data_IF_289304644620
#
_entry.id   IF_289304644620
#
_cell.length_a   1.000
_cell.length_b   1.000
_cell.length_c   1.000
_cell.angle_alpha   90.00
_cell.angle_beta   90.00
_cell.angle_gamma   90.00
#
_symmetry.space_group_name_H-M   'P 1'
#
loop_
_entity.id
_entity.type
_entity.pdbx_description
1 polymer ?
#
# COMPACT_ATOMS: atom_id res chain seq x y z
N UNK A 1 16.50 26.57 3.05
CA UNK A 1 14.89 26.50 2.41
C UNK A 1 14.14 27.06 1.39
N UNK A 2 13.86 25.55 0.82
CA UNK A 2 13.59 25.03 -0.35
C UNK A 2 11.68 24.62 -0.34
N UNK A 3 11.27 25.27 -1.01
CA UNK A 3 9.70 25.82 -1.41
C UNK A 3 9.65 24.54 -1.54
N UNK A 4 9.12 23.30 -1.07
CA UNK A 4 7.54 22.63 -1.73
C UNK A 4 6.69 23.05 -2.58
N UNK A 5 7.07 22.88 -3.56
CA UNK A 5 5.79 22.85 -5.07
C UNK A 5 4.83 21.81 -4.19
N UNK A 6 3.95 22.35 -4.27
CA UNK A 6 2.42 21.41 -3.84
C UNK A 6 2.15 20.36 -5.38
N UNK A 7 2.98 19.74 -5.30
CA UNK A 7 3.33 18.51 -6.95
C UNK A 7 1.89 17.72 -5.79
N UNK A 8 0.71 18.00 -6.40
CA UNK A 8 -0.42 17.17 -6.52
C UNK A 8 -0.33 15.44 -6.88
N UNK A 9 -0.43 14.58 -5.71
CA UNK A 9 -0.51 13.23 -5.83
C UNK A 9 -0.97 12.83 -6.71
N UNK A 10 -0.24 12.54 -7.90
CA UNK A 10 -0.39 11.82 -8.82
C UNK A 10 -1.97 10.77 -8.98
N UNK A 11 -2.79 10.68 -8.85
CA UNK A 11 -4.02 9.54 -9.09
C UNK A 11 -4.02 9.04 -10.21
N UNK A 12 -4.35 7.60 -10.00
CA UNK A 12 -4.76 7.14 -11.54
C UNK A 12 -5.89 6.48 -11.98
N UNK A 13 -6.68 6.54 -12.78
CA UNK A 13 -8.18 6.05 -12.71
C UNK A 13 -8.31 5.05 -14.11
N UNK A 14 -9.00 3.98 -12.91
CA UNK A 14 -9.46 3.03 -14.29
C UNK A 14 -11.10 3.25 -14.59
N UNK A 15 -11.10 2.51 -15.80
CA UNK A 15 -13.15 2.79 -16.23
C UNK A 15 -13.40 1.31 -17.20
N UNK A 16 -14.36 0.78 -16.35
CA UNK A 16 -15.32 0.13 -17.18
C UNK A 16 -16.32 -0.22 -17.32
N UNK A 17 -17.38 0.05 -18.28
CA UNK A 17 -18.66 0.51 -18.58
C UNK A 17 -19.06 1.85 -17.66
N UNK A 18 -19.96 1.54 -16.38
CA UNK A 18 -20.09 2.41 -15.77
C UNK A 18 -19.07 2.47 -14.20
N UNK A 19 -18.93 0.97 -14.02
CA UNK A 19 -16.99 1.27 -12.83
C UNK A 19 -16.44 2.26 -13.26
N UNK A 20 -15.67 2.73 -12.10
CA UNK A 20 -14.19 3.87 -12.54
C UNK A 20 -13.73 3.17 -11.15
N UNK A 21 -12.88 3.11 -10.87
CA UNK A 21 -11.62 2.88 -9.60
C UNK A 21 -10.62 4.33 -9.89
N UNK A 22 -9.82 4.84 -8.81
CA UNK A 22 -9.47 5.54 -8.77
C UNK A 22 -8.45 5.28 -8.04
N UNK A 23 -6.71 5.17 -7.73
CA UNK A 23 -5.51 4.82 -7.41
C UNK A 23 -4.74 5.71 -7.14
N UNK A 24 -3.91 5.48 -5.62
CA UNK A 24 -2.98 6.91 -5.42
C UNK A 24 -1.39 5.91 -5.12
N UNK A 25 -1.10 5.57 -5.86
CA UNK A 25 0.47 4.63 -5.89
C UNK A 25 1.39 5.08 -4.92
N UNK A 26 1.23 6.45 -4.89
CA UNK A 26 2.66 7.22 -4.21
C UNK A 26 1.86 7.20 -2.99
N UNK A 27 0.50 6.68 -2.15
CA UNK A 27 0.20 6.88 -0.92
C UNK A 27 -0.06 5.33 -0.83
N UNK A 28 0.96 4.59 -0.27
CA UNK A 28 0.42 3.19 0.03
C UNK A 28 0.10 2.37 -0.89
N UNK A 29 0.20 2.69 -2.43
CA UNK A 29 -0.24 1.85 -2.80
C UNK A 29 -2.15 1.69 -2.76
N UNK A 30 -2.71 2.60 -2.61
CA UNK A 30 -3.90 2.69 -2.11
C UNK A 30 -5.34 3.08 -3.10
N UNK A 31 -6.44 2.55 -2.65
CA UNK A 31 -7.65 2.94 -3.26
C UNK A 31 -8.38 3.94 -3.39
N UNK A 32 -8.45 5.36 -3.79
CA UNK A 32 -9.01 6.22 -3.50
C UNK A 32 -10.12 6.53 -4.05
N UNK A 33 -10.58 5.57 -4.41
CA UNK A 33 -12.13 5.91 -4.86
C UNK A 33 -12.89 4.36 -5.99
N UNK A 34 -13.80 3.36 -5.41
CA UNK A 34 -14.23 3.10 -6.68
C UNK A 34 -15.96 2.70 -6.07
N UNK A 35 -16.60 3.30 -7.24
CA UNK A 35 -18.27 3.58 -7.64
C UNK A 35 -18.35 2.33 -9.10
N UNK A 36 -19.93 2.54 -8.74
CA UNK A 36 -20.29 2.08 -10.11
C UNK A 36 -21.59 2.73 -10.08
N UNK A 37 -21.43 3.43 -11.88
CA UNK A 37 -22.75 4.08 -12.21
C UNK A 37 -22.81 5.61 -11.01
N UNK A 38 -21.78 6.58 -10.55
CA UNK A 38 -21.58 7.30 -9.67
C UNK A 38 -22.27 7.09 -8.23
N UNK A 39 -22.30 6.01 -7.95
CA UNK A 39 -22.57 5.73 -6.60
C UNK A 39 -21.15 4.91 -5.80
N UNK A 40 -20.92 5.67 -4.60
CA UNK A 40 -19.89 4.57 -4.22
C UNK A 40 -19.60 3.32 -3.61
N UNK A 41 -19.12 2.36 -4.23
CA UNK A 41 -18.90 1.22 -3.11
C UNK A 41 -18.08 1.35 -2.63
N UNK A 42 -16.52 1.46 -2.30
CA UNK A 42 -16.10 2.10 -0.71
C UNK A 42 -16.31 3.52 -1.02
N UNK A 43 -16.07 3.60 0.82
CA UNK A 43 -16.26 4.98 1.02
C UNK A 43 -14.99 6.05 0.39
N UNK A 44 -15.56 7.20 -0.50
CA UNK A 44 -14.23 7.39 -1.04
C UNK A 44 -13.31 8.63 -0.38
N UNK A 45 -12.06 8.47 -0.50
CA UNK A 45 -11.11 9.28 0.06
C UNK A 45 -11.80 10.96 0.51
N UNK A 46 -11.47 11.79 0.93
CA UNK A 46 -11.63 12.95 1.09
C UNK A 46 -10.68 14.03 0.24
N UNK A 47 -10.65 15.29 -0.89
CA UNK A 47 -9.75 15.86 -0.89
C UNK A 47 -8.65 16.48 0.08
N UNK A 48 -9.18 16.32 1.64
CA UNK A 48 -8.15 16.62 2.49
C UNK A 48 -7.13 15.64 2.62
N UNK A 49 -7.72 13.96 3.03
CA UNK A 49 -7.34 13.24 3.13
C UNK A 49 -6.35 13.01 1.82
N UNK A 50 -6.65 13.03 0.61
CA UNK A 50 -5.77 12.67 -0.38
C UNK A 50 -4.50 14.16 -0.64
N UNK A 51 -4.51 15.23 0.15
CA UNK A 51 -3.89 16.41 -0.09
C UNK A 51 -2.99 15.83 1.06
N UNK A 52 -3.34 15.62 2.44
CA UNK A 52 -2.86 15.45 3.78
C UNK A 52 -1.91 14.50 3.18
N UNK A 53 -1.94 13.17 2.29
CA UNK A 53 -1.40 11.59 2.32
C UNK A 53 -1.86 10.98 3.37
N UNK A 54 -2.73 10.88 4.10
CA UNK A 54 -3.04 10.39 5.31
C UNK A 54 -3.49 8.60 4.86
N UNK A 55 -2.72 8.47 4.34
CA UNK A 55 -3.79 6.61 3.77
C UNK A 55 -4.10 6.15 4.82
N UNK A 56 -4.31 6.19 5.94
CA UNK A 56 -5.56 5.69 6.94
C UNK A 56 -6.45 6.09 6.77
N UNK A 57 -7.26 7.21 6.08
CA UNK A 57 -8.06 7.88 5.85
C UNK A 57 -8.71 7.54 3.63
N UNK A 58 -7.87 6.80 3.28
CA UNK A 58 -8.19 6.39 2.33
C UNK A 58 -9.14 5.45 2.56
N UNK A 59 -9.89 5.24 1.02
CA UNK A 59 -10.68 4.20 0.68
C UNK A 59 -10.71 2.89 1.13
N UNK A 60 -9.00 2.51 0.67
CA UNK A 60 -8.57 1.27 1.18
C UNK A 60 -6.54 1.18 0.80
N UNK A 61 -6.23 0.09 1.58
CA UNK A 61 -4.64 -0.08 1.50
C UNK A 61 -4.20 -1.48 2.05
N UNK A 62 -3.32 -1.70 0.87
CA UNK A 62 -2.37 -3.16 1.28
C UNK A 62 -1.90 -3.49 2.81
N UNK A 63 -2.05 -4.60 3.44
CA UNK A 63 -1.44 -4.87 4.81
C UNK A 63 -0.52 -6.05 4.43
N UNK A 64 0.41 -5.34 4.18
CA UNK A 64 1.73 -6.35 3.65
C UNK A 64 3.23 -5.64 4.38
N UNK A 65 4.37 -6.60 4.65
CA UNK A 65 4.20 -8.23 4.75
C UNK A 65 3.25 -8.74 5.27
N UNK A 66 2.75 -8.09 6.56
CA UNK A 66 1.77 -8.76 7.85
C UNK A 66 0.58 -8.10 8.37
N UNK A 67 -0.67 -8.85 8.38
CA UNK A 67 -1.59 -7.88 8.58
C UNK A 67 -1.78 -7.82 10.38
N UNK A 68 -2.32 -6.82 10.67
CA UNK A 68 -2.87 -6.75 12.32
C UNK A 68 -1.36 -6.23 13.19
N UNK A 69 -1.57 -6.80 14.18
CA UNK A 69 -0.43 -6.54 15.08
C UNK A 69 1.03 -7.37 15.20
N UNK A 70 1.53 -6.91 15.48
CA UNK A 70 2.96 -8.09 16.30
C UNK A 70 3.39 -7.27 17.24
N UNK A 71 2.96 -8.34 18.53
CA UNK A 71 3.39 -7.56 19.85
C UNK A 71 4.66 -6.90 20.33
N UNK A 72 4.87 -5.99 21.08
CA UNK A 72 5.81 -5.12 21.63
C UNK A 72 7.06 -4.88 20.68
N UNK A 73 6.40 -5.02 19.12
CA UNK A 73 6.92 -4.58 18.00
C UNK A 73 8.27 -5.47 17.79
N UNK A 74 8.13 -6.75 18.32
CA UNK A 74 9.13 -7.57 18.36
C UNK A 74 8.67 -8.87 17.40
N UNK A 75 9.58 -9.42 16.43
CA UNK A 75 8.91 -10.52 15.61
C UNK A 75 10.12 -11.46 15.99
N UNK A 76 9.25 -12.80 16.16
CA UNK A 76 10.17 -13.78 16.31
C UNK A 76 10.12 -14.83 15.34
N UNK A 77 11.21 -15.23 14.80
CA UNK A 77 11.66 -15.93 13.44
C UNK A 77 12.99 -16.42 13.20
N UNK A 78 12.91 -17.76 13.00
CA UNK A 78 13.79 -18.59 12.61
C UNK A 78 14.99 -18.43 13.74
N UNK A 79 14.77 -18.64 15.21
CA UNK A 79 15.24 -18.36 16.27
C UNK A 79 15.86 -17.21 16.62
N UNK A 80 15.70 -16.00 15.74
CA UNK A 80 16.08 -14.48 16.22
C UNK A 80 14.77 -13.97 16.57
N UNK A 81 15.62 -12.40 16.76
CA UNK A 81 14.22 -11.15 17.23
C UNK A 81 14.64 -10.13 16.55
N UNK A 82 13.61 -9.51 16.04
CA UNK A 82 13.70 -8.74 14.75
C UNK A 82 12.95 -7.37 15.57
N UNK A 83 13.20 -6.18 16.01
CA UNK A 83 12.94 -5.24 16.73
C UNK A 83 11.89 -4.42 14.90
N UNK A 84 10.79 -4.23 15.26
CA UNK A 84 9.58 -3.66 14.33
C UNK A 84 9.52 -2.33 14.59
N UNK A 85 9.65 -1.05 13.08
CA UNK A 85 9.38 0.06 13.56
C UNK A 85 7.60 0.30 13.84
N UNK A 86 7.45 0.94 14.71
CA UNK A 86 6.20 1.43 15.00
C UNK A 86 5.52 2.83 14.42
N UNK A 87 4.38 2.32 13.43
CA UNK A 87 4.25 3.86 12.69
C UNK A 87 3.33 4.45 13.34
N UNK A 88 2.56 4.00 14.33
CA UNK A 88 1.82 4.95 15.16
C UNK A 88 2.39 5.53 16.20
N UNK A 89 1.96 6.75 16.20
CA UNK A 89 2.08 7.37 17.53
C UNK A 89 1.59 6.99 19.10
N UNK A 90 2.38 6.24 20.05
CA UNK A 90 1.64 6.14 20.87
C UNK A 90 1.38 3.91 21.10
N UNK A 91 1.60 3.72 19.88
CA UNK A 91 1.45 2.15 19.83
C UNK A 91 2.25 1.48 20.32
N UNK A 92 2.42 0.37 21.33
CA UNK A 92 3.63 -0.58 21.49
C UNK A 92 3.29 -1.80 20.87
N UNK A 93 2.90 -1.85 19.60
CA UNK A 93 2.88 -2.68 18.98
C UNK A 93 3.37 -2.12 17.74
N UNK A 94 3.94 -2.99 16.52
CA UNK A 94 3.86 -3.08 15.14
C UNK A 94 2.44 -3.34 14.24
N UNK A 95 2.36 -2.70 13.54
CA UNK A 95 0.91 -3.20 12.73
C UNK A 95 1.22 -2.68 11.18
N UNK A 96 0.71 -3.27 10.50
CA UNK A 96 0.45 -3.74 8.98
C UNK A 96 1.26 -3.64 7.79
N UNK A 97 2.64 -4.10 8.52
CA UNK A 97 3.69 -4.24 7.77
C UNK A 97 4.38 -2.54 7.48
N UNK A 98 4.83 -2.42 6.27
CA UNK A 98 5.17 -1.37 5.44
C UNK A 98 4.77 -0.75 4.67
N UNK A 99 4.26 -1.52 3.85
CA UNK A 99 3.47 -1.31 2.22
C UNK A 99 2.70 0.18 2.24
N UNK A 100 1.44 0.26 3.34
CA UNK A 100 1.06 1.35 3.66
C UNK A 100 1.77 2.40 3.65
N UNK A 101 3.21 3.00 4.08
CA UNK A 101 3.90 3.62 4.58
C UNK A 101 4.33 4.06 3.07
N UNK A 102 4.79 3.72 2.32
CA UNK A 102 5.80 3.51 1.33
C UNK A 102 5.26 3.36 -0.18
N UNK A 103 5.52 4.48 -1.30
CA UNK A 103 4.94 4.73 -2.74
C UNK A 103 5.50 3.59 -3.27
N UNK A 104 4.42 3.19 -4.43
CA UNK A 104 4.35 2.24 -5.24
C UNK A 104 4.34 2.55 -6.51
N UNK A 105 5.39 2.04 -7.01
CA UNK A 105 5.72 2.40 -8.50
C UNK A 105 4.82 1.99 -9.84
N UNK A 106 4.24 2.69 -10.50
CA UNK A 106 3.16 2.29 -11.59
C UNK A 106 4.26 1.26 -12.60
N UNK A 107 3.98 -0.09 -12.92
CA UNK A 107 4.52 -1.01 -13.66
C UNK A 107 3.83 -1.40 -14.79
N UNK A 108 2.66 -1.39 -14.83
CA UNK A 108 1.47 -1.27 -15.90
C UNK A 108 0.58 -0.80 -15.63
N UNK A 109 0.01 -0.47 -16.60
CA UNK A 109 -1.26 1.13 -16.42
C UNK A 109 -1.94 0.56 -18.53
N UNK A 110 -3.29 0.30 -18.12
CA UNK A 110 -4.43 0.65 -19.59
C UNK A 110 -5.81 0.91 -18.61
N UNK A 111 -6.63 0.67 -19.39
CA UNK A 111 -7.66 1.59 -19.34
C UNK A 111 -8.27 1.08 -18.51
N UNK A 112 -8.39 -0.87 -17.84
CA UNK A 112 -9.26 -0.88 -17.24
C UNK A 112 -8.55 -1.79 -16.50
N UNK A 113 -7.20 -1.85 -16.23
CA UNK A 113 -5.90 -2.47 -15.79
C UNK A 113 -4.67 -1.57 -14.87
N UNK A 114 -4.18 -1.91 -13.48
CA UNK A 114 -2.72 -1.30 -13.67
C UNK A 114 -2.34 -2.58 -12.31
N UNK A 115 -1.11 -2.56 -12.47
CA UNK A 115 -0.47 -3.49 -11.90
C UNK A 115 0.62 -1.54 -10.84
N UNK A 116 0.88 -2.03 -10.23
CA UNK A 116 1.54 -1.37 -9.01
C UNK A 116 2.45 -1.93 -8.41
N UNK A 117 3.53 -1.64 -7.79
CA UNK A 117 4.57 -2.86 -7.01
C UNK A 117 5.93 -1.45 -6.13
N UNK A 118 5.75 -2.12 -4.63
CA UNK A 118 6.97 -1.82 -3.74
C UNK A 118 8.37 -3.21 -3.92
N UNK A 119 9.47 -2.18 -4.03
CA UNK A 119 10.48 -3.25 -3.45
C UNK A 119 11.04 -2.37 -1.96
N UNK A 120 11.49 -3.64 -1.22
CA UNK A 120 11.99 -3.26 0.14
C UNK A 120 13.02 -4.29 -0.01
N UNK A 121 13.94 -3.26 0.29
CA UNK A 121 15.65 -4.11 0.32
C UNK A 121 15.86 -4.47 2.46
N UNK A 122 15.39 -4.34 3.11
CA UNK A 122 15.50 -4.51 4.20
C UNK A 122 17.07 -3.71 4.75
N UNK A 123 17.67 -2.67 4.32
CA UNK A 123 18.88 -2.43 4.30
C UNK A 123 18.86 -1.28 5.40
N UNK A 124 19.51 -1.09 6.68
CA UNK A 124 19.90 0.61 7.35
C UNK A 124 18.27 0.37 7.76
N UNK A 125 17.99 1.72 7.84
CA UNK A 125 16.58 1.87 8.41
C UNK A 125 15.21 0.93 8.13
N UNK A 126 15.13 1.04 6.88
CA UNK A 126 14.52 -0.12 6.38
C UNK A 126 14.13 -1.59 7.02
N UNK A 127 15.38 -2.41 7.33
CA UNK A 127 15.38 -3.36 7.87
C UNK A 127 14.48 -3.27 9.36
N UNK A 128 14.48 -2.16 10.32
CA UNK A 128 13.29 -2.09 11.08
C UNK A 128 12.06 -1.69 10.56
N UNK A 129 11.55 -1.78 9.29
CA UNK A 129 10.14 -1.72 9.00
C UNK A 129 9.91 -2.93 8.41
N UNK A 130 10.62 -4.11 7.75
CA UNK A 130 10.38 -5.45 7.67
C UNK A 130 11.68 -6.34 7.53
N UNK A 131 12.37 -6.91 8.16
CA UNK A 131 13.73 -7.21 8.07
C UNK A 131 14.36 -8.14 7.38
N UNK A 132 13.53 -8.97 6.20
CA UNK A 132 13.62 -9.12 5.19
C UNK A 132 13.06 -8.63 3.78
N UNK A 133 13.92 -8.82 2.63
CA UNK A 133 13.80 -8.39 1.78
C UNK A 133 12.58 -9.04 0.57
N UNK A 134 11.93 -8.13 0.25
CA UNK A 134 10.81 -8.85 -0.73
C UNK A 134 10.30 -7.64 -1.79
N UNK A 135 9.57 -8.38 -2.78
CA UNK A 135 8.95 -7.42 -3.77
C UNK A 135 7.07 -7.69 -3.91
N UNK A 136 6.78 -6.96 -3.62
CA UNK A 136 5.42 -6.71 -3.66
C UNK A 136 4.26 -6.11 -5.02
N UNK A 137 3.26 -6.80 -5.21
CA UNK A 137 2.52 -6.57 -6.26
C UNK A 137 1.03 -6.08 -5.97
N UNK A 138 0.90 -5.10 -6.58
CA UNK A 138 -0.69 -5.16 -6.53
C UNK A 138 -1.56 -4.94 -8.00
N UNK A 139 -2.18 -6.29 -8.13
CA UNK A 139 -2.26 -5.94 -9.50
C UNK A 139 -4.07 -5.74 -9.68
N UNK A 140 -4.99 -4.61 -10.14
CA UNK A 140 -5.92 -4.12 -10.32
C UNK A 140 -6.42 -4.70 -11.75
N UNK A 141 -8.04 -5.33 -12.03
CA UNK A 141 -8.60 -5.38 -12.76
C UNK A 141 -9.82 -5.14 -13.16
N UNK A 142 -10.47 -4.25 -13.37
CA UNK A 142 -11.43 -4.04 -13.89
C UNK A 142 -12.47 -3.87 -14.62
N UNK A 143 -13.52 -4.88 -14.44
CA UNK A 143 -15.01 -5.28 -15.08
C UNK A 143 -16.02 -4.38 -14.83
N UNK A 144 -16.93 -4.30 -15.93
CA UNK A 144 -18.31 -3.43 -15.83
C UNK A 144 -19.07 -3.43 -14.40
N UNK A 145 -18.81 -4.91 -13.81
CA UNK A 145 -19.64 -4.76 -12.78
C UNK A 145 -18.51 -5.92 -11.52
N UNK A 146 -17.05 -5.60 -11.69
CA UNK A 146 -16.26 -6.30 -11.05
C UNK A 146 -15.22 -5.99 -11.30
N UNK A 147 -14.50 -5.82 -10.02
CA UNK A 147 -13.09 -5.38 -9.49
C UNK A 147 -12.56 -6.66 -9.14
N UNK A 148 -11.57 -7.05 -9.37
CA UNK A 148 -11.00 -8.06 -9.23
C UNK A 148 -9.25 -7.62 -8.44
N UNK A 149 -8.87 -8.05 -6.87
CA UNK A 149 -7.79 -7.01 -6.80
C UNK A 149 -6.49 -8.43 -6.30
N UNK A 150 -5.30 -8.82 -6.63
CA UNK A 150 -4.23 -9.62 -6.79
C UNK A 150 -3.32 -9.15 -6.06
N UNK A 151 -2.87 -9.57 -4.60
CA UNK A 151 -1.91 -9.46 -3.79
C UNK A 151 -0.75 -10.14 -4.02
N UNK A 152 0.25 -10.07 -4.72
CA UNK A 152 1.54 -10.58 -4.60
C UNK A 152 2.88 -9.91 -3.84
N UNK A 153 3.17 -11.15 -2.88
CA UNK A 153 4.36 -10.98 -2.41
C UNK A 153 5.50 -11.83 -2.94
N UNK A 154 6.92 -11.54 -2.93
CA UNK A 154 7.80 -12.59 -3.73
C UNK A 154 8.94 -11.99 -2.71
N UNK A 155 9.91 -12.79 -1.85
CA UNK A 155 10.77 -12.77 -1.26
C UNK A 155 11.81 -12.38 -2.50
N UNK A 156 13.22 -11.97 -1.99
CA UNK A 156 14.06 -11.15 -2.94
C UNK A 156 15.17 -11.57 -2.34
N UNK A 157 15.45 -12.23 -1.00
CA UNK A 157 16.38 -12.54 -0.05
C UNK A 157 17.06 -13.83 -0.42
N UNK A 158 17.41 -14.57 0.48
CA UNK A 158 18.66 -15.95 0.31
C UNK A 158 17.98 -16.69 1.30
N UNK A 159 16.83 -16.49 2.04
CA UNK A 159 16.22 -17.22 3.35
C UNK A 159 14.80 -16.58 3.31
N UNK A 160 14.12 -17.89 4.05
CA UNK A 160 12.83 -17.71 3.88
C UNK A 160 12.33 -17.02 5.12
N UNK A 161 11.07 -16.06 5.22
CA UNK A 161 10.51 -15.38 5.92
C UNK A 161 9.02 -15.51 6.06
N UNK A 162 8.20 -15.17 7.23
CA UNK A 162 7.26 -15.63 7.72
C UNK A 162 5.96 -14.46 7.04
#
# INVERSE_FOLDING_TARGET
MRSRGTDVTATIELRAGLARLTLAPEIGGAIAAYEWNGKPILRPTSDEALAAGDVRSFSSYPLIPFSNRIADAMLHWGGEAYPLQRFLPGESHAIHGNGWHRAWNIVEQAPTRATVELVHDAAGDNAREWPFPYRARQAFDLAADTLTLTLTIFNTGGAPFP
#
